data_IF_938600687814
#
_entry.id   IF_938600687814
#
_cell.length_a   1.000
_cell.length_b   1.000
_cell.length_c   1.000
_cell.angle_alpha   90.00
_cell.angle_beta   90.00
_cell.angle_gamma   90.00
#
_symmetry.space_group_name_H-M   'P 1'
#
loop_
_entity.id
_entity.type
_entity.pdbx_description
1 polymer ?
#
# COMPACT_ATOMS: atom_id res chain seq x y z
N UNK A 1 -5.03 -22.05 -25.12
CA UNK A 1 -5.55 -22.48 -23.80
C UNK A 1 -6.01 -21.30 -22.61
N UNK A 2 -7.14 -20.52 -22.27
CA UNK A 2 -7.01 -19.80 -20.76
C UNK A 2 -8.04 -20.22 -19.98
N UNK A 3 -7.54 -19.83 -19.05
CA UNK A 3 -8.48 -20.03 -17.59
C UNK A 3 -8.93 -18.50 -16.79
N UNK A 4 -10.26 -18.85 -17.33
CA UNK A 4 -11.57 -17.89 -16.56
C UNK A 4 -11.69 -18.51 -15.07
N UNK A 5 -11.24 -17.12 -14.35
CA UNK A 5 -11.91 -17.02 -13.17
C UNK A 5 -13.42 -17.04 -12.94
N UNK A 6 -14.05 -18.03 -12.25
CA UNK A 6 -15.44 -18.39 -12.20
C UNK A 6 -16.00 -16.91 -11.32
N UNK A 7 -15.23 -16.58 -10.82
CA UNK A 7 -16.18 -15.60 -9.77
C UNK A 7 -15.83 -13.98 -10.38
N UNK A 8 -15.21 -13.71 -11.19
CA UNK A 8 -15.00 -12.74 -11.75
C UNK A 8 -16.10 -12.71 -13.21
N UNK A 9 -16.48 -14.01 -13.84
CA UNK A 9 -16.62 -14.27 -14.61
C UNK A 9 -18.35 -14.19 -14.65
N UNK A 10 -18.84 -14.77 -13.15
CA UNK A 10 -20.18 -14.47 -13.14
C UNK A 10 -20.15 -12.71 -12.06
N UNK A 11 -19.69 -12.15 -11.53
CA UNK A 11 -19.47 -10.70 -11.30
C UNK A 11 -19.64 -10.01 -12.16
N UNK A 12 -18.92 -10.09 -13.85
CA UNK A 12 -19.49 -9.66 -15.31
C UNK A 12 -21.06 -9.86 -16.17
N UNK A 13 -20.85 -10.89 -15.87
CA UNK A 13 -22.21 -11.32 -15.83
C UNK A 13 -23.70 -10.72 -15.61
N UNK A 14 -23.12 -10.52 -14.25
CA UNK A 14 -24.39 -10.24 -13.55
C UNK A 14 -24.14 -8.48 -14.04
N UNK A 15 -23.10 -7.81 -13.72
CA UNK A 15 -22.66 -6.43 -14.20
C UNK A 15 -23.56 -6.23 -15.34
N UNK A 16 -23.16 -6.56 -16.47
CA UNK A 16 -24.11 -6.70 -17.64
C UNK A 16 -25.63 -7.05 -17.86
N UNK A 17 -26.05 -7.79 -16.70
CA UNK A 17 -27.68 -8.02 -16.69
C UNK A 17 -27.43 -9.34 -17.52
N UNK A 18 -26.69 -10.15 -18.02
CA UNK A 18 -26.49 -11.23 -19.27
C UNK A 18 -26.75 -12.41 -18.52
N UNK A 19 -27.04 -13.70 -19.47
CA UNK A 19 -27.54 -14.46 -19.14
C UNK A 19 -26.82 -15.84 -19.93
N UNK A 20 -26.02 -16.88 -19.41
CA UNK A 20 -25.67 -17.73 -20.88
C UNK A 20 -26.04 -18.05 -22.08
N UNK A 21 -27.98 -18.25 -22.04
CA UNK A 21 -28.14 -17.60 -23.46
C UNK A 21 -27.85 -16.81 -23.89
N UNK A 22 -27.93 -15.29 -23.57
CA UNK A 22 -27.92 -14.21 -24.26
C UNK A 22 -25.86 -14.28 -24.79
N UNK A 23 -25.21 -14.44 -23.73
CA UNK A 23 -23.91 -14.47 -24.31
C UNK A 23 -23.50 -16.12 -25.35
N UNK A 24 -24.89 -16.75 -25.65
CA UNK A 24 -25.12 -17.96 -26.99
C UNK A 24 -25.23 -17.30 -27.79
N UNK A 25 -26.29 -16.06 -27.94
CA UNK A 25 -26.69 -15.89 -28.99
C UNK A 25 -25.53 -14.58 -29.52
N UNK A 26 -24.46 -14.04 -28.82
CA UNK A 26 -23.35 -13.40 -28.96
C UNK A 26 -22.28 -14.25 -29.64
N UNK A 27 -22.07 -15.39 -30.00
CA UNK A 27 -21.17 -16.24 -30.17
C UNK A 27 -20.20 -17.69 -28.96
N UNK A 28 -20.39 -17.12 -27.91
CA UNK A 28 -20.14 -17.60 -27.15
C UNK A 28 -20.50 -19.11 -27.23
N UNK A 29 -19.89 -20.46 -26.84
CA UNK A 29 -20.42 -21.56 -26.72
C UNK A 29 -20.93 -21.48 -25.48
N UNK A 30 -22.38 -21.87 -25.32
CA UNK A 30 -23.34 -21.98 -24.17
C UNK A 30 -22.77 -23.40 -23.28
N UNK A 31 -22.67 -24.33 -23.99
CA UNK A 31 -22.20 -25.85 -23.63
C UNK A 31 -21.04 -25.38 -22.24
N UNK A 32 -19.80 -24.45 -22.94
CA UNK A 32 -18.61 -24.13 -22.38
C UNK A 32 -18.90 -23.40 -21.28
N UNK A 33 -19.48 -22.50 -21.66
CA UNK A 33 -19.99 -21.06 -20.65
C UNK A 33 -20.50 -22.23 -19.15
N UNK A 34 -21.48 -23.05 -19.57
CA UNK A 34 -22.23 -23.68 -18.70
C UNK A 34 -20.84 -24.79 -17.45
N UNK A 35 -20.20 -25.43 -18.92
CA UNK A 35 -18.95 -25.94 -17.95
C UNK A 35 -17.78 -25.20 -16.71
N UNK A 36 -18.06 -24.16 -17.70
CA UNK A 36 -17.21 -22.86 -16.63
C UNK A 36 -17.97 -22.63 -15.00
N UNK A 37 -19.10 -22.29 -15.40
CA UNK A 37 -19.69 -21.62 -13.89
C UNK A 37 -20.40 -22.66 -13.09
N UNK A 38 -20.05 -24.18 -14.03
CA UNK A 38 -20.90 -24.91 -12.39
C UNK A 38 -19.12 -26.17 -12.22
N UNK A 39 -18.02 -25.30 -12.78
CA UNK A 39 -16.66 -25.82 -11.94
C UNK A 39 -15.62 -27.31 -13.08
N UNK A 40 -17.03 -27.72 -13.53
CA UNK A 40 -16.89 -29.24 -14.51
C UNK A 40 -15.41 -28.78 -15.89
N UNK A 41 -15.17 -27.35 -16.00
CA UNK A 41 -14.26 -26.76 -17.13
C UNK A 41 -13.96 -25.76 -16.29
N UNK A 42 -12.40 -25.90 -16.26
CA UNK A 42 -11.34 -24.86 -15.74
C UNK A 42 -10.29 -23.99 -16.90
N UNK A 43 -10.44 -24.56 -18.06
CA UNK A 43 -9.79 -24.30 -19.60
C UNK A 43 -10.57 -24.24 -20.68
N UNK A 44 -10.45 -23.14 -21.11
CA UNK A 44 -11.26 -22.96 -22.57
C UNK A 44 -10.69 -22.40 -23.60
N UNK A 45 -10.72 -22.84 -24.97
CA UNK A 45 -9.95 -22.32 -25.82
C UNK A 45 -10.19 -20.84 -25.94
N UNK A 46 -9.26 -20.30 -26.58
CA UNK A 46 -8.56 -19.17 -26.78
C UNK A 46 -9.92 -18.23 -27.43
N UNK A 47 -10.36 -18.50 -28.46
CA UNK A 47 -11.37 -17.94 -29.21
C UNK A 47 -12.73 -17.91 -28.83
N UNK A 48 -13.27 -19.07 -27.85
CA UNK A 48 -14.30 -18.37 -26.65
C UNK A 48 -13.71 -17.63 -25.81
N UNK A 49 -12.63 -17.90 -25.43
CA UNK A 49 -12.23 -16.68 -24.47
C UNK A 49 -12.48 -15.33 -24.69
N UNK A 50 -11.47 -14.92 -25.93
CA UNK A 50 -12.17 -13.78 -26.54
C UNK A 50 -13.39 -13.27 -26.64
N UNK A 51 -14.62 -14.35 -27.29
CA UNK A 51 -15.88 -14.01 -27.49
C UNK A 51 -16.03 -13.88 -26.24
N UNK A 52 -15.87 -14.30 -25.00
CA UNK A 52 -16.55 -13.79 -23.99
C UNK A 52 -15.81 -12.31 -23.34
N UNK A 53 -14.95 -12.18 -23.62
CA UNK A 53 -14.67 -10.94 -23.69
C UNK A 53 -15.02 -9.86 -23.98
N UNK A 54 -15.00 -9.88 -25.42
CA UNK A 54 -15.97 -9.14 -26.47
C UNK A 54 -17.43 -9.01 -26.08
N UNK A 55 -18.27 -9.84 -25.88
CA UNK A 55 -19.43 -9.97 -25.19
C UNK A 55 -19.96 -8.94 -24.25
N UNK A 56 -18.71 -9.74 -23.13
CA UNK A 56 -19.32 -8.80 -21.79
C UNK A 56 -18.50 -7.38 -21.78
N UNK A 57 -17.70 -7.02 -22.83
CA UNK A 57 -16.72 -5.59 -23.06
C UNK A 57 -15.93 -5.14 -21.76
N UNK A 58 -15.14 -6.65 -21.63
CA UNK A 58 -14.12 -6.57 -20.69
C UNK A 58 -12.48 -7.05 -21.34
N UNK A 59 -11.95 -6.45 -20.62
CA UNK A 59 -10.38 -7.39 -20.92
C UNK A 59 -9.77 -8.41 -20.33
N UNK A 60 -9.04 -9.46 -21.20
CA UNK A 60 -8.91 -10.54 -21.04
C UNK A 60 -8.73 -10.80 -19.21
N UNK A 61 -7.70 -9.59 -18.86
CA UNK A 61 -7.32 -9.38 -17.51
C UNK A 61 -8.54 -9.53 -16.11
N UNK A 62 -9.52 -8.75 -16.85
CA UNK A 62 -10.57 -8.62 -15.71
C UNK A 62 -11.61 -9.91 -15.64
N UNK A 63 -11.09 -11.41 -16.67
CA UNK A 63 -12.08 -12.47 -16.23
C UNK A 63 -10.93 -13.29 -16.23
N UNK A 64 -9.45 -13.30 -16.63
CA UNK A 64 -8.93 -14.55 -16.51
C UNK A 64 -8.44 -14.85 -14.84
N UNK A 65 -8.45 -15.57 -14.73
CA UNK A 65 -8.06 -16.59 -13.23
C UNK A 65 -6.61 -16.22 -13.31
N UNK A 66 -5.96 -15.70 -11.98
CA UNK A 66 -4.43 -15.66 -11.64
C UNK A 66 -4.04 -17.12 -11.32
N UNK A 67 -3.08 -17.20 -12.03
CA UNK A 67 -2.35 -18.76 -11.90
C UNK A 67 -1.79 -19.23 -10.43
N UNK A 68 -1.78 -18.21 -9.80
CA UNK A 68 -1.07 -18.58 -8.56
C UNK A 68 -1.75 -18.28 -7.63
N UNK A 69 -2.03 -19.52 -6.67
CA UNK A 69 -2.48 -19.03 -4.91
C UNK A 69 -0.94 -18.39 -4.62
N UNK A 70 -0.92 -17.27 -4.41
CA UNK A 70 -0.20 -16.52 -3.63
C UNK A 70 0.65 -17.46 -2.30
N UNK A 71 1.79 -17.58 -2.24
CA UNK A 71 2.77 -17.59 -0.78
C UNK A 71 2.10 -17.36 0.21
N UNK A 72 2.09 -17.80 1.47
CA UNK A 72 2.12 -17.58 2.47
C UNK A 72 2.94 -16.78 2.86
N UNK A 73 4.92 -17.13 2.68
CA UNK A 73 5.37 -16.79 3.17
C UNK A 73 6.92 -17.12 2.11
N UNK A 74 7.50 -15.85 2.18
CA UNK A 74 8.70 -15.98 1.23
C UNK A 74 10.28 -15.40 2.00
N UNK A 75 10.84 -16.50 1.58
CA UNK A 75 12.28 -16.57 2.90
C UNK A 75 13.24 -16.07 1.58
N UNK A 76 14.21 -15.36 1.94
CA UNK A 76 15.37 -14.79 1.22
C UNK A 76 16.78 -15.41 1.88
N UNK A 77 17.75 -16.47 1.47
CA UNK A 77 19.06 -16.25 2.54
C UNK A 77 19.85 -14.93 2.21
N UNK A 78 20.93 -14.64 3.24
CA UNK A 78 22.26 -13.72 2.86
C UNK A 78 22.46 -13.71 1.49
N UNK A 79 22.78 -15.04 1.34
CA UNK A 79 23.47 -15.56 -0.24
C UNK A 79 22.86 -14.97 -1.21
N UNK A 80 21.25 -15.30 -1.14
CA UNK A 80 20.84 -15.31 -2.37
C UNK A 80 20.26 -13.43 -2.43
N UNK A 81 20.26 -12.96 -1.45
CA UNK A 81 20.29 -11.42 -1.60
C UNK A 81 21.41 -10.43 -2.01
N UNK A 82 22.55 -11.10 -1.58
CA UNK A 82 23.39 -10.90 -2.29
C UNK A 82 24.20 -11.02 -4.13
N UNK A 83 23.28 -12.34 -4.19
CA UNK A 83 23.57 -12.36 -5.56
C UNK A 83 22.66 -12.13 -6.21
N UNK A 84 21.83 -11.10 -5.81
CA UNK A 84 20.50 -9.71 -6.57
C UNK A 84 21.63 -8.68 -6.55
N UNK A 85 22.70 -8.35 -6.40
CA UNK A 85 23.63 -7.38 -6.64
C UNK A 85 23.26 -7.11 -8.01
N UNK A 86 23.55 -5.39 -7.71
CA UNK A 86 23.06 -4.70 -9.04
C UNK A 86 23.83 -3.44 -8.91
N UNK A 87 25.08 -2.97 -9.48
CA UNK A 87 25.78 -2.01 -9.48
C UNK A 87 24.77 -1.10 -10.18
N UNK A 88 25.61 0.15 -10.12
CA UNK A 88 24.57 1.53 -10.48
C UNK A 88 25.95 2.70 -10.65
N UNK A 89 25.87 3.20 -12.18
CA UNK A 89 26.79 3.75 -12.06
C UNK A 89 26.08 5.62 -12.13
N UNK A 90 26.40 6.34 -11.93
CA UNK A 90 25.85 8.12 -11.83
C UNK A 90 26.87 8.91 -11.50
N UNK A 91 27.00 9.65 -12.01
CA UNK A 91 27.83 10.89 -12.72
C UNK A 91 29.55 10.47 -12.82
N UNK A 92 29.47 9.50 -13.56
CA UNK A 92 30.69 9.27 -13.89
C UNK A 92 30.95 8.12 -12.63
N UNK A 93 31.02 7.54 -11.47
CA UNK A 93 31.35 6.86 -10.61
C UNK A 93 30.26 5.65 -10.06
N UNK A 94 30.60 4.53 -9.58
CA UNK A 94 30.09 4.01 -9.12
C UNK A 94 29.31 3.92 -7.81
N UNK A 95 28.24 4.45 -7.98
CA UNK A 95 27.68 4.75 -6.83
C UNK A 95 26.45 4.28 -5.69
N UNK A 96 25.80 3.41 -6.60
CA UNK A 96 25.76 2.37 -5.71
C UNK A 96 25.64 1.15 -5.77
N UNK A 97 25.52 0.01 -5.17
CA UNK A 97 24.83 -1.35 -5.14
C UNK A 97 23.72 -1.60 -4.32
N UNK A 98 22.78 -2.09 -5.78
CA UNK A 98 21.34 -2.23 -4.99
C UNK A 98 21.23 -3.93 -4.63
N UNK A 99 20.82 -4.33 -3.77
CA UNK A 99 19.98 -5.80 -3.20
C UNK A 99 18.96 -5.81 -2.88
N UNK A 100 17.80 -6.80 -3.75
CA UNK A 100 16.51 -6.40 -3.60
C UNK A 100 16.14 -7.79 -2.46
N UNK A 101 15.35 -7.55 -1.66
CA UNK A 101 14.99 -8.20 -0.57
C UNK A 101 13.51 -9.14 -1.32
N UNK A 102 13.41 -10.09 -0.15
CA UNK A 102 12.22 -11.30 -0.57
C UNK A 102 11.09 -10.19 -0.94
N UNK A 103 10.33 -10.71 -1.81
CA UNK A 103 9.89 -10.18 -3.22
C UNK A 103 8.53 -10.72 -2.47
N UNK A 104 7.19 -9.42 -2.58
CA UNK A 104 5.92 -10.03 -2.66
C UNK A 104 5.70 -10.42 -3.81
N UNK A 105 4.65 -11.56 -4.14
CA UNK A 105 4.36 -11.92 -5.64
C UNK A 105 3.12 -11.27 -6.37
N UNK A 106 3.00 -10.04 -5.54
CA UNK A 106 2.12 -8.85 -6.10
C UNK A 106 3.16 -7.73 -7.11
N UNK A 107 2.37 -6.96 -7.94
CA UNK A 107 3.36 -6.24 -8.57
C UNK A 107 3.05 -5.01 -6.66
N UNK A 108 3.62 -4.72 -6.08
CA UNK A 108 3.67 -3.97 -5.08
C UNK A 108 4.91 -3.42 -4.60
N UNK A 109 5.09 -3.40 -2.76
CA UNK A 109 6.67 -2.76 -2.42
C UNK A 109 7.68 -3.17 -2.92
N UNK A 110 8.98 -2.77 -2.96
CA UNK A 110 10.11 -2.95 -3.20
C UNK A 110 10.75 -3.24 -2.48
N UNK A 111 11.41 -3.74 -1.44
CA UNK A 111 12.24 -2.88 -0.53
C UNK A 111 13.45 -3.28 -0.82
N UNK A 112 14.44 -2.47 -1.30
CA UNK A 112 15.95 -2.26 -1.44
C UNK A 112 16.77 -2.31 -0.14
N UNK A 113 17.82 -2.76 -0.01
CA UNK A 113 19.40 -2.52 0.91
C UNK A 113 19.92 -2.03 -0.44
N UNK A 114 20.49 -0.69 0.19
CA UNK A 114 21.62 -0.51 -0.88
C UNK A 114 22.88 0.05 -0.32
N UNK A 115 24.33 -0.40 -0.76
CA UNK A 115 25.62 0.01 -0.52
C UNK A 115 25.53 1.68 -0.82
N UNK A 116 25.85 2.53 -0.22
CA UNK A 116 26.18 4.06 -0.44
C UNK A 116 27.62 4.13 -1.07
N UNK A 117 28.01 4.41 -1.80
CA UNK A 117 29.48 4.14 -2.86
C UNK A 117 29.82 5.77 -3.13
N UNK A 118 29.43 6.88 -3.03
CA UNK A 118 29.53 8.05 -3.31
C UNK A 118 30.47 8.71 -2.34
N UNK A 119 31.49 9.26 -2.34
CA UNK A 119 32.71 9.23 -1.43
C UNK A 119 32.27 11.04 -0.97
N UNK A 120 32.58 11.34 -0.06
CA UNK A 120 32.08 12.67 0.25
C UNK A 120 32.57 13.45 0.19
N UNK A 121 33.11 13.76 -0.85
CA UNK A 121 33.86 14.70 -1.70
C UNK A 121 32.95 15.21 -3.15
N UNK A 122 32.11 13.87 -3.57
CA UNK A 122 31.80 14.12 -4.87
C UNK A 122 30.08 14.17 -4.72
N UNK A 123 29.50 14.64 -3.39
CA UNK A 123 28.34 14.58 -3.27
C UNK A 123 27.47 15.85 -3.57
N UNK A 124 28.14 16.62 -3.77
CA UNK A 124 28.28 17.91 -4.30
C UNK A 124 27.67 17.33 -5.69
N UNK A 125 27.67 16.85 -6.90
CA UNK A 125 28.13 16.63 -8.24
C UNK A 125 26.87 15.69 -8.63
N UNK A 126 26.09 14.74 -7.58
CA UNK A 126 25.32 13.94 -7.89
C UNK A 126 23.78 14.40 -8.57
N UNK A 127 24.09 15.16 -9.70
CA UNK A 127 22.13 15.43 -10.18
C UNK A 127 22.01 14.45 -11.06
N UNK A 128 20.64 13.71 -10.74
CA UNK A 128 19.65 13.27 -12.39
C UNK A 128 18.72 12.49 -11.37
N UNK A 129 17.09 13.00 -11.46
CA UNK A 129 15.64 12.46 -10.95
C UNK A 129 15.81 10.71 -11.33
N UNK A 130 15.17 10.00 -9.87
CA UNK A 130 14.31 9.35 -10.63
C UNK A 130 13.00 9.46 -9.94
N UNK A 131 11.87 9.05 -11.14
CA UNK A 131 10.51 9.49 -10.54
C UNK A 131 9.82 7.84 -10.01
N UNK A 132 9.46 7.89 -8.99
CA UNK A 132 8.85 7.33 -8.01
C UNK A 132 8.62 7.62 -6.79
N UNK A 133 7.47 6.93 -5.99
CA UNK A 133 6.80 7.22 -4.81
C UNK A 133 7.31 7.10 -3.76
N UNK A 134 6.77 7.75 -2.62
CA UNK A 134 7.55 7.66 -1.23
C UNK A 134 8.45 6.15 -0.18
N UNK A 135 9.60 6.84 -0.03
CA UNK A 135 10.13 5.71 0.45
C UNK A 135 10.34 5.79 2.33
N UNK A 136 10.15 4.98 2.53
CA UNK A 136 11.41 4.93 4.43
C UNK A 136 12.34 4.25 4.66
N UNK A 137 12.89 4.99 4.78
CA UNK A 137 14.76 4.73 4.71
C UNK A 137 15.23 4.64 5.92
N UNK A 138 16.07 3.92 6.40
CA UNK A 138 16.50 3.23 7.74
C UNK A 138 18.14 3.34 7.29
N UNK A 139 18.94 3.91 7.82
CA UNK A 139 20.96 4.15 7.33
C UNK A 139 21.56 2.67 8.34
N UNK A 140 22.37 2.09 7.94
CA UNK A 140 23.70 1.32 8.82
C UNK A 140 25.15 1.67 7.92
N UNK A 141 26.05 2.16 8.65
CA UNK A 141 26.11 3.19 9.24
C UNK A 141 26.58 4.36 8.64
N UNK A 142 26.03 6.08 8.62
CA UNK A 142 26.13 7.17 8.40
C UNK A 142 26.18 7.48 6.79
N UNK A 143 24.84 7.69 6.43
CA UNK A 143 24.73 8.42 4.82
C UNK A 143 24.00 9.74 5.01
N UNK A 144 24.12 10.62 3.79
CA UNK A 144 22.92 11.76 3.72
C UNK A 144 22.47 11.73 3.10
N UNK A 145 20.95 11.93 3.69
CA UNK A 145 19.95 12.20 2.51
C UNK A 145 19.96 13.84 2.20
N UNK A 146 19.92 13.72 0.67
CA UNK A 146 19.53 15.21 0.25
C UNK A 146 18.52 14.97 -0.54
N UNK A 147 17.52 16.04 -0.40
CA UNK A 147 16.82 16.75 -1.25
C UNK A 147 17.08 17.69 -2.64
N UNK A 148 16.33 17.12 -4.01
CA UNK A 148 16.77 17.63 -5.04
C UNK A 148 16.09 18.81 -4.96
N UNK A 149 16.66 20.19 -5.49
CA UNK A 149 15.93 21.59 -6.15
C UNK A 149 16.17 22.72 -5.66
N UNK A 150 17.19 22.88 -4.71
CA UNK A 150 17.38 23.83 -4.21
C UNK A 150 19.30 23.88 -3.82
N UNK A 151 19.60 24.78 -3.33
CA UNK A 151 20.78 25.04 -3.28
C UNK A 151 20.94 24.23 -1.72
N UNK A 152 22.09 23.86 -1.13
CA UNK A 152 22.57 23.12 0.01
C UNK A 152 22.27 23.69 0.98
N UNK A 153 21.75 23.49 2.13
CA UNK A 153 20.94 23.77 3.27
C UNK A 153 21.09 23.86 4.81
N UNK A 154 20.83 24.04 5.58
CA UNK A 154 20.66 22.71 7.07
C UNK A 154 18.95 21.83 6.59
N UNK A 155 18.20 22.10 5.52
CA UNK A 155 16.82 22.27 4.98
C UNK A 155 17.06 20.80 3.93
N UNK A 156 17.84 21.02 3.41
CA UNK A 156 18.03 20.24 1.98
C UNK A 156 19.17 19.02 2.36
N UNK A 157 19.98 19.08 3.19
CA UNK A 157 21.20 18.27 3.70
C UNK A 157 21.33 17.91 5.20
N UNK A 158 21.27 16.62 5.01
CA UNK A 158 21.27 16.30 6.93
C UNK A 158 22.08 14.96 6.86
N UNK A 159 23.20 14.93 8.11
CA UNK A 159 23.02 13.26 8.49
C UNK A 159 22.74 12.27 8.95
N UNK A 160 22.52 11.13 8.16
CA UNK A 160 21.43 10.35 9.54
C UNK A 160 22.64 9.61 10.14
N UNK A 161 22.83 9.37 11.26
CA UNK A 161 23.39 8.32 11.98
C UNK A 161 22.84 6.69 12.19
N UNK A 162 23.73 5.78 12.10
CA UNK A 162 22.79 4.54 12.45
C UNK A 162 21.72 4.48 13.42
N UNK A 163 20.62 4.21 12.77
CA UNK A 163 19.30 3.70 13.56
C UNK A 163 18.58 5.23 13.27
N UNK A 164 19.06 6.32 12.92
CA UNK A 164 17.95 7.24 12.79
C UNK A 164 16.85 6.70 11.27
N UNK A 165 16.14 7.29 11.17
CA UNK A 165 15.21 6.87 9.59
C UNK A 165 14.26 7.88 9.66
N UNK A 166 13.58 8.08 8.34
CA UNK A 166 12.69 8.83 8.23
C UNK A 166 11.94 8.94 6.70
N UNK A 167 10.92 9.30 6.78
CA UNK A 167 9.80 8.87 6.02
C UNK A 167 9.82 10.11 4.56
N UNK A 168 10.35 9.84 3.17
CA UNK A 168 10.38 10.97 2.49
C UNK A 168 8.96 11.03 1.85
N UNK A 169 8.25 12.20 1.09
CA UNK A 169 6.94 12.71 1.12
C UNK A 169 7.88 12.78 -0.80
N UNK A 170 6.25 12.49 -1.21
CA UNK A 170 6.09 11.37 -2.21
C UNK A 170 6.89 12.68 -4.12
N UNK A 171 7.51 11.78 -4.37
CA UNK A 171 8.09 12.94 -5.53
C UNK A 171 9.25 13.84 -5.49
N UNK A 172 9.29 13.40 -3.97
CA UNK A 172 10.67 14.53 -3.19
C UNK A 172 11.80 13.47 -3.82
N UNK A 173 12.96 14.23 -4.25
CA UNK A 173 14.00 13.74 -4.99
C UNK A 173 14.93 13.34 -4.76
N UNK A 174 15.76 12.56 -4.06
CA UNK A 174 16.58 12.14 -3.36
C UNK A 174 17.69 11.66 -3.52
N UNK A 175 18.93 11.51 -2.81
CA UNK A 175 19.85 10.80 -3.08
C UNK A 175 21.01 11.34 -1.31
N UNK A 176 22.11 9.90 -1.64
CA UNK A 176 23.07 9.82 -0.38
C UNK A 176 24.46 9.64 -1.07
N UNK A 177 25.36 10.24 -0.12
CA UNK A 177 26.77 9.96 -0.09
C UNK A 177 27.41 9.55 1.31
N UNK A 178 28.40 9.54 1.40
CA UNK A 178 29.25 8.65 2.43
C UNK A 178 29.77 10.48 3.32
N UNK A 179 29.40 10.45 4.29
CA UNK A 179 30.15 11.42 5.60
C UNK A 179 31.70 11.50 5.25
N UNK A 180 32.12 10.03 5.34
CA UNK A 180 33.59 9.89 5.19
C UNK A 180 34.06 8.33 4.62
N UNK A 181 34.98 7.94 4.77
CA UNK A 181 35.44 6.84 4.43
C UNK A 181 34.80 5.46 4.73
N UNK A 182 33.92 5.50 5.94
CA UNK A 182 33.41 4.63 6.56
C UNK A 182 31.75 3.89 5.94
N UNK A 183 32.28 2.76 5.38
CA UNK A 183 30.94 2.06 3.97
C UNK A 183 30.06 2.07 4.96
N UNK A 184 28.89 2.28 4.18
CA UNK A 184 27.41 2.91 4.71
C UNK A 184 26.60 2.39 3.90
N UNK A 185 25.35 1.46 4.80
CA UNK A 185 24.14 1.12 3.49
C UNK A 185 22.72 1.49 4.13
N UNK A 186 21.90 1.42 3.27
CA UNK A 186 20.11 1.39 3.74
C UNK A 186 19.43 0.96 3.33
N UNK A 187 18.45 0.40 4.00
CA UNK A 187 17.46 -0.01 3.87
C UNK A 187 15.96 0.97 2.90
N UNK A 188 15.91 1.22 1.82
CA UNK A 188 14.90 1.68 1.29
C UNK A 188 13.58 1.11 1.06
N UNK A 189 12.54 1.38 1.91
CA UNK A 189 11.16 0.64 1.96
C UNK A 189 9.85 1.68 1.30
N UNK A 190 9.47 1.21 -0.24
CA UNK A 190 8.55 2.16 -0.48
C UNK A 190 7.30 1.61 -0.55
N UNK A 191 6.46 2.37 0.11
CA UNK A 191 4.54 1.40 -0.08
C UNK A 191 3.70 1.82 -1.31
N UNK A 192 3.01 1.50 -1.09
CA UNK A 192 2.18 1.46 -2.45
C UNK A 192 1.21 2.67 -2.14
N UNK A 193 0.87 3.65 -2.90
CA UNK A 193 0.32 4.88 -3.03
C UNK A 193 -1.17 4.90 -2.93
N UNK A 194 -2.20 5.23 -2.05
CA UNK A 194 -3.50 5.26 -1.60
C UNK A 194 -4.36 6.28 -3.06
N UNK A 195 -3.35 6.42 -3.49
CA UNK A 195 -3.34 7.87 -5.33
C UNK A 195 -2.54 7.04 -6.30
N UNK A 196 -2.38 6.16 -6.49
CA UNK A 196 -1.63 5.47 -7.41
C UNK A 196 -3.19 5.12 -8.62
N UNK A 197 -3.98 4.35 -8.14
CA UNK A 197 -5.20 4.60 -9.08
C UNK A 197 -5.82 5.72 -9.29
N UNK A 198 -6.08 6.46 -8.88
CA UNK A 198 -6.62 7.79 -9.01
C UNK A 198 -5.62 8.46 -10.13
N UNK A 199 -4.31 8.50 -9.37
CA UNK A 199 -3.44 8.81 -10.67
C UNK A 199 -3.56 8.05 -12.11
N UNK A 200 -3.98 6.73 -12.28
CA UNK A 200 -4.12 6.29 -13.50
C UNK A 200 -5.15 6.71 -14.41
N UNK A 201 -5.73 6.67 -13.51
CA UNK A 201 -7.63 7.27 -14.25
C UNK A 201 -7.58 8.87 -14.87
N UNK A 202 -6.98 9.57 -13.65
CA UNK A 202 -6.47 11.00 -14.60
C UNK A 202 -5.65 11.38 -15.41
N UNK A 203 -4.92 10.36 -15.89
CA UNK A 203 -3.78 10.02 -17.26
C UNK A 203 -4.59 10.01 -18.14
N UNK A 204 -5.89 9.36 -17.97
CA UNK A 204 -6.87 9.14 -19.30
C UNK A 204 -8.03 10.40 -19.37
N UNK A 205 -8.20 11.52 -18.29
CA UNK A 205 -9.02 12.20 -18.85
C UNK A 205 -8.53 13.79 -19.81
N UNK A 206 -9.52 14.12 -20.63
CA UNK A 206 -9.22 15.45 -21.15
C UNK A 206 -9.00 16.59 -20.10
N UNK A 207 -7.63 17.05 -20.28
CA UNK A 207 -6.58 18.27 -20.02
C UNK A 207 -7.93 19.33 -19.27
N UNK A 208 -8.93 19.67 -19.77
CA UNK A 208 -9.56 20.50 -19.06
C UNK A 208 -10.24 20.04 -17.98
N UNK A 209 -10.69 18.64 -17.80
CA UNK A 209 -11.35 18.29 -16.62
C UNK A 209 -10.29 18.05 -15.33
N UNK A 210 -8.66 17.63 -15.96
CA UNK A 210 -7.89 17.34 -14.84
C UNK A 210 -7.64 18.44 -14.05
N UNK A 211 -7.61 19.65 -15.00
CA UNK A 211 -7.19 21.11 -14.59
C UNK A 211 -7.84 22.01 -13.45
N UNK A 212 -9.35 21.75 -14.45
CA UNK A 212 -10.57 22.16 -13.25
C UNK A 212 -10.67 21.25 -12.11
N UNK A 213 -10.46 19.86 -11.52
CA UNK A 213 -10.10 19.37 -10.85
C UNK A 213 -8.90 20.14 -9.73
N UNK A 214 -7.95 20.27 -10.20
CA UNK A 214 -6.66 20.80 -9.74
C UNK A 214 -6.92 22.04 -9.39
N UNK A 215 -7.63 22.96 -9.64
CA UNK A 215 -7.81 24.23 -9.52
C UNK A 215 -8.94 24.50 -8.15
N UNK A 216 -9.32 23.63 -8.25
CA UNK A 216 -10.70 23.53 -6.54
C UNK A 216 -10.01 23.04 -5.88
N UNK A 217 -9.11 22.28 -5.75
CA UNK A 217 -8.15 21.88 -5.14
C UNK A 217 -7.10 22.67 -4.40
N UNK A 218 -6.69 23.29 -5.30
CA UNK A 218 -5.60 24.66 -4.51
C UNK A 218 -6.26 25.74 -4.02
N UNK A 219 -7.54 26.39 -4.71
CA UNK A 219 -8.18 27.25 -4.05
C UNK A 219 -8.27 27.41 -2.71
N UNK A 220 -8.24 26.50 -1.91
CA UNK A 220 -9.19 26.17 -0.49
C UNK A 220 -8.18 24.98 0.37
N UNK A 221 -8.27 24.91 1.37
CA UNK A 221 -7.49 23.14 2.22
C UNK A 221 -8.84 22.02 1.25
N UNK A 222 -7.60 21.26 1.16
CA UNK A 222 -8.49 20.08 0.69
C UNK A 222 -9.70 19.57 1.24
N UNK A 223 -9.76 19.65 2.55
CA UNK A 223 -10.92 18.96 3.09
C UNK A 223 -12.85 20.58 2.93
N UNK A 224 -11.98 21.85 2.71
CA UNK A 224 -13.36 22.52 1.72
C UNK A 224 -13.37 22.10 0.34
N UNK A 225 -12.71 22.20 -0.19
CA UNK A 225 -12.85 22.03 -1.48
C UNK A 225 -13.96 20.09 -1.84
N UNK A 226 -12.89 19.38 -0.59
CA UNK A 226 -13.93 18.22 -0.81
C UNK A 226 -15.61 18.09 -0.52
N UNK A 227 -15.67 19.17 0.51
CA UNK A 227 -16.66 19.60 1.22
C UNK A 227 -17.73 20.34 -0.17
N UNK A 228 -17.51 21.17 -0.94
CA UNK A 228 -17.99 21.81 -1.60
C UNK A 228 -18.26 21.14 -2.94
N UNK A 229 -17.41 20.11 -3.19
CA UNK A 229 -17.61 18.45 -4.14
C UNK A 229 -18.63 18.16 -3.50
N UNK A 230 -18.60 17.85 -2.55
CA UNK A 230 -19.82 16.65 -2.18
C UNK A 230 -21.31 17.61 -1.88
N UNK A 231 -21.37 19.06 -1.94
CA UNK A 231 -22.19 19.69 -2.09
C UNK A 231 -23.00 19.69 -3.54
N UNK A 232 -22.15 19.98 -4.16
CA UNK A 232 -22.67 20.31 -5.95
C UNK A 232 -22.70 18.76 -6.34
N UNK A 233 -22.27 17.87 -6.05
CA UNK A 233 -22.70 16.34 -6.21
C UNK A 233 -24.26 15.83 -5.92
N UNK A 234 -24.44 16.92 -4.71
CA UNK A 234 -26.24 16.71 -4.26
C UNK A 234 -26.99 17.95 -4.93
N UNK A 235 -26.66 18.56 -5.50
CA UNK A 235 -27.13 19.50 -5.86
C UNK A 235 -27.63 20.95 -5.08
N UNK A 236 -26.89 20.73 -3.95
CA UNK A 236 -27.51 21.62 -2.54
C UNK A 236 -26.17 22.58 -2.92
N UNK A 237 -26.67 23.68 -2.44
CA UNK A 237 -25.92 24.89 -2.08
C UNK A 237 -25.66 24.89 -0.65
N UNK A 238 -25.17 25.94 0.25
CA UNK A 238 -25.08 26.09 1.85
C UNK A 238 -26.81 26.00 2.89
N UNK A 239 -27.38 26.91 1.78
CA UNK A 239 -28.46 27.29 2.52
C UNK A 239 -29.59 25.87 2.46
N UNK A 240 -29.55 25.14 1.02
CA UNK A 240 -30.13 24.01 0.86
C UNK A 240 -29.99 22.71 2.00
N UNK A 241 -28.18 22.55 2.35
CA UNK A 241 -27.81 21.69 3.01
C UNK A 241 -28.01 21.99 4.40
N UNK A 242 -27.78 23.19 5.08
CA UNK A 242 -28.09 23.93 6.65
C UNK A 242 -29.45 23.17 6.93
N UNK A 243 -30.49 23.80 6.12
CA UNK A 243 -32.54 23.23 5.72
C UNK A 243 -32.10 21.68 6.15
N UNK A 244 -31.36 21.10 5.46
CA UNK A 244 -31.56 19.73 5.75
C UNK A 244 -30.91 18.97 6.82
N UNK A 245 -29.86 19.40 6.83
CA UNK A 245 -29.33 18.83 8.01
C UNK A 245 -29.44 19.59 9.56
N UNK A 246 -29.95 21.13 9.50
CA UNK A 246 -30.61 21.35 10.74
C UNK A 246 -29.09 22.28 10.98
N UNK A 247 -27.98 22.83 10.41
CA UNK A 247 -26.54 23.23 10.25
C UNK A 247 -26.67 24.75 9.83
N UNK A 248 -25.72 25.58 10.55
CA UNK A 248 -25.97 26.99 9.74
C UNK A 248 -25.41 27.05 8.61
N UNK A 249 -25.94 27.64 7.79
CA UNK A 249 -25.64 28.11 6.21
C UNK A 249 -24.60 28.86 6.24
N UNK A 250 -24.26 29.85 7.22
CA UNK A 250 -22.67 30.54 7.42
C UNK A 250 -21.94 29.59 7.58
N UNK A 251 -21.92 28.69 8.57
CA UNK A 251 -20.61 28.09 8.92
C UNK A 251 -20.60 27.58 8.27
N UNK A 252 -21.53 26.40 6.65
CA UNK A 252 -21.39 25.77 5.91
C UNK A 252 -20.50 26.43 4.92
N UNK A 253 -21.04 28.15 4.57
CA UNK A 253 -20.32 28.75 3.32
C UNK A 253 -18.65 28.92 3.80
N UNK A 254 -18.89 29.36 5.20
CA UNK A 254 -17.41 29.39 5.94
C UNK A 254 -16.41 28.59 5.28
N UNK A 255 -16.42 27.23 5.78
CA UNK A 255 -15.94 26.21 5.87
C UNK A 255 -15.44 26.11 4.15
N UNK A 256 -16.78 26.09 3.37
CA UNK A 256 -16.28 26.20 1.77
C UNK A 256 -15.57 26.95 1.53
N UNK A 257 -15.30 28.45 1.97
CA UNK A 257 -14.36 29.07 1.80
C UNK A 257 -13.30 29.06 2.55
N UNK A 258 -12.69 27.94 2.96
CA UNK A 258 -11.10 27.80 3.55
C UNK A 258 -11.60 28.02 5.53
N UNK A 259 -12.19 28.42 5.84
CA UNK A 259 -12.23 28.12 7.21
C UNK A 259 -12.82 26.63 8.32
N UNK A 260 -11.54 26.18 8.20
CA UNK A 260 -12.26 24.30 8.63
C UNK A 260 -12.72 24.50 9.62
N UNK A 261 -12.66 25.50 11.01
CA UNK A 261 -12.62 25.24 12.05
C UNK A 261 -14.65 25.75 12.18
N UNK A 262 -14.96 26.16 11.58
CA UNK A 262 -16.49 26.90 11.05
C UNK A 262 -17.83 25.90 11.56
N UNK A 263 -17.03 24.44 11.47
CA UNK A 263 -18.20 23.29 11.39
C UNK A 263 -17.24 22.46 12.71
N UNK A 264 -18.01 22.14 13.56
CA UNK A 264 -18.03 21.04 14.72
C UNK A 264 -18.06 19.49 13.71
N UNK A 265 -17.24 18.88 14.43
CA UNK A 265 -17.61 17.69 14.80
C UNK A 265 -19.02 16.87 14.25
N UNK A 266 -19.83 17.50 15.30
CA UNK A 266 -20.94 17.13 15.26
C UNK A 266 -22.15 17.73 14.16
N UNK A 267 -21.84 19.08 13.64
CA UNK A 267 -21.94 19.61 12.20
C UNK A 267 -21.93 18.88 11.10
N UNK A 268 -20.29 18.34 10.97
CA UNK A 268 -20.07 17.75 10.37
C UNK A 268 -20.47 16.60 9.94
N UNK A 269 -21.38 15.56 11.09
CA UNK A 269 -21.68 14.28 10.81
C UNK A 269 -23.35 14.47 10.65
N UNK A 270 -23.98 15.38 11.31
CA UNK A 270 -25.68 16.09 10.65
C UNK A 270 -25.18 16.31 9.34
N UNK A 271 -24.62 16.81 8.85
CA UNK A 271 -24.08 17.23 7.31
C UNK A 271 -24.30 15.72 6.72
N UNK A 272 -23.47 15.47 6.77
CA UNK A 272 -23.04 13.46 6.31
C UNK A 272 -24.71 12.55 6.72
N UNK A 273 -24.85 12.80 7.55
CA UNK A 273 -25.81 12.07 8.01
C UNK A 273 -27.43 12.80 6.75
N UNK A 274 -27.54 13.54 6.68
CA UNK A 274 -28.54 14.42 5.82
C UNK A 274 -28.05 14.33 4.48
N UNK A 275 -27.28 14.30 4.12
CA UNK A 275 -26.75 14.29 2.44
C UNK A 275 -25.80 13.28 2.05
N UNK A 276 -26.06 12.07 3.00
CA UNK A 276 -25.22 10.78 2.68
C UNK A 276 -23.19 10.83 2.33
N UNK A 277 -22.84 11.71 2.86
CA UNK A 277 -21.27 11.08 2.94
C UNK A 277 -20.65 10.90 4.06
N UNK A 278 -19.40 10.19 4.04
CA UNK A 278 -18.93 10.17 4.89
C UNK A 278 -17.81 11.34 5.63
N UNK A 279 -18.62 12.16 6.59
CA UNK A 279 -17.93 13.22 7.01
C UNK A 279 -16.47 12.67 7.63
N UNK A 280 -15.93 11.28 7.95
CA UNK A 280 -14.66 11.40 7.96
C UNK A 280 -13.59 11.79 7.22
N UNK A 281 -13.99 11.70 5.52
CA UNK A 281 -13.21 12.55 5.00
C UNK A 281 -12.91 14.12 5.00
N UNK A 282 -13.70 14.95 5.77
CA UNK A 282 -13.62 16.22 6.03
C UNK A 282 -12.72 16.61 7.22
N UNK A 283 -12.23 15.73 8.26
CA UNK A 283 -11.29 15.64 8.97
C UNK A 283 -9.68 16.12 8.97
N UNK A 284 -9.93 17.35 9.22
CA UNK A 284 -8.25 17.67 8.75
C UNK A 284 -7.07 16.53 9.66
N UNK A 285 -6.32 16.02 8.75
CA UNK A 285 -4.88 15.19 9.27
C UNK A 285 -4.43 16.15 9.94
N UNK A 286 -4.22 15.59 10.84
CA UNK A 286 -2.97 15.93 11.93
C UNK A 286 -1.63 15.48 10.63
N UNK A 287 -0.81 16.71 11.03
CA UNK A 287 0.67 16.54 9.59
C UNK A 287 1.74 16.85 10.51
N UNK A 288 2.79 15.67 10.54
CA UNK A 288 4.23 15.97 10.79
C UNK A 288 5.12 16.02 9.91
N UNK A 289 5.50 17.52 9.82
CA UNK A 289 6.53 17.01 8.74
C UNK A 289 7.48 18.76 8.76
N UNK A 290 8.51 18.15 8.53
CA UNK A 290 9.97 19.25 8.38
C UNK A 290 9.53 20.58 7.33
N UNK A 291 10.33 21.28 6.87
CA UNK A 291 10.04 22.20 5.78
C UNK A 291 9.98 21.14 4.47
N UNK A 292 10.65 20.36 3.93
CA UNK A 292 10.39 19.34 2.79
C UNK A 292 9.28 18.24 3.08
N UNK A 293 8.23 18.07 4.27
CA UNK A 293 7.83 17.31 4.18
C UNK A 293 8.16 16.05 4.57
N UNK A 294 9.55 15.82 5.21
CA UNK A 294 9.60 14.57 5.54
C UNK A 294 9.40 14.69 7.33
N UNK A 295 9.22 13.35 7.74
CA UNK A 295 9.22 12.92 9.29
C UNK A 295 10.83 12.38 9.73
N UNK A 296 11.06 12.88 10.86
CA UNK A 296 12.32 12.46 10.89
C UNK A 296 12.50 11.90 12.07
N UNK A 297 13.08 10.69 12.55
CA UNK A 297 12.73 9.96 13.97
C UNK A 297 14.63 9.88 14.00
N UNK A 298 15.29 10.27 15.17
CA UNK A 298 16.40 9.83 15.92
C UNK A 298 16.66 8.83 16.45
N UNK A 299 17.92 7.76 15.76
CA UNK A 299 18.48 7.07 17.18
C UNK A 299 18.36 7.00 18.03
N UNK A 300 17.91 8.18 19.48
CA UNK A 300 17.97 8.89 20.66
C UNK A 300 16.01 8.34 20.29
N UNK A 301 15.36 9.59 19.75
CA UNK A 301 13.92 9.19 19.73
C UNK A 301 13.61 7.79 19.52
N UNK A 302 13.68 6.67 18.61
CA UNK A 302 13.94 5.57 18.41
C UNK A 302 14.24 4.83 19.73
N UNK A 303 14.95 4.94 20.71
CA UNK A 303 15.21 3.76 21.98
C UNK A 303 14.55 4.69 23.13
N UNK A 304 14.26 6.09 22.75
CA UNK A 304 12.88 6.40 23.77
C UNK A 304 11.48 5.83 23.91
N UNK A 305 11.52 5.47 22.46
CA UNK A 305 10.46 4.26 22.09
C UNK A 305 10.43 2.92 22.56
N UNK A 306 11.25 2.52 22.94
CA UNK A 306 11.77 0.95 23.36
C UNK A 306 10.33 0.78 24.15
N UNK A 307 9.61 -0.62 23.74
CA UNK A 307 8.46 -1.32 25.02
C UNK A 307 8.81 -2.82 24.71
N UNK A 308 8.10 -3.69 25.28
CA UNK A 308 7.44 -4.71 25.45
C UNK A 308 6.77 -4.70 24.43
N UNK A 309 6.69 -5.67 23.14
CA UNK A 309 5.20 -6.11 22.73
C UNK A 309 5.62 -7.57 22.33
N UNK A 310 4.22 -8.28 22.55
CA UNK A 310 4.59 -10.24 22.70
C UNK A 310 6.07 -10.47 22.91
N UNK A 311 6.41 -11.47 22.14
CA UNK A 311 7.79 -11.60 23.05
C UNK A 311 8.87 -11.03 22.45
N UNK A 312 8.63 -9.99 22.15
CA UNK A 312 10.08 -8.91 21.68
C UNK A 312 9.85 -7.80 22.72
N UNK A 313 11.65 -6.94 22.05
CA UNK A 313 11.23 -5.77 22.70
C UNK A 313 11.43 -4.74 21.08
N UNK A 314 10.39 -3.92 21.20
CA UNK A 314 10.07 -3.05 19.88
C UNK A 314 10.60 -1.77 20.27
N UNK A 315 11.19 -1.02 19.09
CA UNK A 315 11.32 0.39 18.91
C UNK A 315 10.99 0.63 17.54
N UNK A 316 10.40 2.01 17.63
CA UNK A 316 9.59 2.71 16.53
C UNK A 316 10.85 3.03 15.62
N UNK A 317 10.54 3.02 14.34
CA UNK A 317 11.18 3.74 12.94
C UNK A 317 10.21 5.13 12.73
N UNK A 318 10.86 6.00 12.08
CA UNK A 318 9.84 6.83 11.73
C UNK A 318 8.69 6.78 10.83
N UNK A 319 7.17 7.04 11.48
CA UNK A 319 6.07 7.25 10.50
C UNK A 319 5.41 8.29 10.71
N UNK A 320 4.29 8.74 9.37
CA UNK A 320 3.85 9.80 9.54
C UNK A 320 2.64 9.44 9.35
N UNK A 321 1.54 9.77 10.16
CA UNK A 321 0.09 9.95 10.34
C UNK A 321 -0.89 9.92 9.10
N UNK A 322 0.06 10.85 7.66
CA UNK A 322 -0.33 10.67 6.06
C UNK A 322 0.00 9.68 5.49
N UNK A 323 0.89 8.41 6.46
CA UNK A 323 0.49 7.27 5.23
C UNK A 323 0.87 6.40 6.62
N UNK A 324 -0.54 6.13 6.98
CA UNK A 324 -0.97 5.49 7.62
C UNK A 324 -0.62 3.47 7.48
N UNK A 325 -0.19 3.19 6.09
CA UNK A 325 -0.42 1.75 5.87
C UNK A 325 1.98 1.82 6.27
N UNK A 326 2.05 2.46 6.00
CA UNK A 326 3.67 2.42 5.56
C UNK A 326 3.92 2.39 7.50
N UNK A 327 4.48 1.69 7.45
CA UNK A 327 5.48 1.23 9.08
C UNK A 327 6.77 0.94 9.18
N UNK A 328 7.47 0.96 10.31
CA UNK A 328 8.46 0.57 10.43
C UNK A 328 8.99 0.31 12.14
N UNK A 329 9.30 -0.58 11.90
CA UNK A 329 9.94 -0.96 13.89
C UNK A 329 11.35 -1.92 13.73
N UNK A 330 11.85 -1.47 14.50
CA UNK A 330 12.85 -2.26 14.66
C UNK A 330 12.92 -3.36 16.30
N UNK A 331 12.86 -4.67 16.33
CA UNK A 331 12.65 -6.10 16.45
C UNK A 331 13.94 -6.30 17.80
N UNK A 332 14.59 -6.88 18.55
CA UNK A 332 15.52 -7.46 19.43
C UNK A 332 14.04 -8.67 20.07
N UNK A 333 14.90 -9.82 19.32
CA UNK A 333 14.61 -11.22 20.06
C UNK A 333 15.38 -11.65 20.80
N UNK A 334 14.73 -12.40 21.99
CA UNK A 334 15.43 -12.71 22.41
C UNK A 334 15.07 -13.92 23.75
N UNK A 335 15.09 -14.97 23.24
CA UNK A 335 14.43 -16.34 23.74
C UNK A 335 13.54 -17.13 22.96
N UNK A 336 12.78 -17.56 23.32
CA UNK A 336 11.62 -17.90 23.22
C UNK A 336 10.47 -17.75 22.45
N UNK A 337 9.84 -17.35 21.47
CA UNK A 337 8.30 -16.71 21.56
C UNK A 337 7.35 -17.76 21.60
N UNK A 338 5.78 -17.23 22.30
CA UNK A 338 5.28 -17.92 22.81
C UNK A 338 4.07 -18.35 21.62
N UNK A 339 4.66 -19.00 21.08
CA UNK A 339 3.72 -19.79 20.10
C UNK A 339 3.98 -18.91 18.62
N UNK A 340 2.67 -18.68 17.81
CA UNK A 340 2.64 -17.51 16.88
C UNK A 340 2.06 -16.55 16.81
N UNK A 341 3.26 -15.73 17.69
CA UNK A 341 2.47 -13.72 18.58
C UNK A 341 2.50 -13.02 17.14
N UNK A 342 2.75 -12.88 16.19
CA UNK A 342 2.86 -12.06 15.41
C UNK A 342 1.29 -12.57 14.33
N UNK A 343 0.69 -11.50 13.78
CA UNK A 343 -0.24 -11.65 12.96
C UNK A 343 -0.90 -10.10 12.80
N UNK A 344 -0.29 -9.36 11.36
CA UNK A 344 -0.55 -8.09 11.17
C UNK A 344 -2.01 -8.49 9.24
N UNK A 345 -2.60 -7.09 9.60
CA UNK A 345 -3.49 -6.82 8.98
C UNK A 345 -3.34 -6.29 7.26
N UNK A 346 -2.01 -6.27 7.30
CA UNK A 346 -1.30 -6.25 6.10
C UNK A 346 0.13 -6.83 5.66
N UNK A 347 0.79 -6.60 4.39
CA UNK A 347 2.04 -7.25 4.03
C UNK A 347 3.33 -6.95 5.22
N UNK A 348 4.34 -7.70 5.41
CA UNK A 348 5.23 -7.86 6.46
C UNK A 348 6.35 -7.92 5.43
N UNK A 349 7.22 -7.20 5.30
CA UNK A 349 9.06 -7.76 5.40
C UNK A 349 9.94 -7.51 6.24
N UNK A 350 10.51 -8.33 6.26
CA UNK A 350 11.54 -8.41 7.40
C UNK A 350 12.86 -8.35 6.66
N UNK A 351 14.19 -7.98 7.84
CA UNK A 351 15.37 -8.09 7.27
C UNK A 351 16.05 -8.16 8.75
N UNK A 352 16.75 -9.18 8.65
CA UNK A 352 17.55 -9.61 10.19
C UNK A 352 18.56 -8.89 9.43
N UNK A 353 19.42 -8.00 10.67
CA UNK A 353 20.76 -7.15 10.61
C UNK A 353 21.49 -7.49 12.25
N UNK A 354 20.96 -8.57 12.77
CA UNK A 354 21.87 -8.95 13.97
C UNK A 354 21.72 -10.65 14.80
N UNK A 355 22.70 -11.46 14.71
CA UNK A 355 21.84 -12.57 15.08
C UNK A 355 21.52 -13.61 14.14
N UNK A 356 21.31 -14.97 14.55
CA UNK A 356 20.58 -15.77 13.47
C UNK A 356 19.08 -16.24 14.20
N UNK A 357 18.22 -15.94 14.70
CA UNK A 357 17.02 -15.80 14.54
C UNK A 357 16.18 -16.50 13.86
N UNK A 358 15.32 -17.54 14.54
CA UNK A 358 14.58 -18.27 13.71
C UNK A 358 13.05 -17.77 13.42
N UNK A 359 12.84 -17.39 12.24
CA UNK A 359 11.30 -17.01 11.84
C UNK A 359 10.58 -18.35 11.49
N UNK A 360 9.17 -18.58 12.42
CA UNK A 360 8.35 -19.65 12.05
C UNK A 360 6.92 -18.84 11.72
N UNK A 361 6.23 -19.58 11.18
CA UNK A 361 4.68 -19.25 10.44
C UNK A 361 4.08 -20.93 10.12
N UNK A 362 2.89 -19.99 10.21
CA UNK A 362 1.76 -21.23 9.91
C UNK A 362 1.59 -21.47 8.17
N UNK A 363 1.63 -22.08 7.67
CA UNK A 363 1.04 -22.99 6.24
C UNK A 363 -0.21 -23.14 6.47
N UNK A 364 -0.82 -22.93 5.10
CA UNK A 364 -2.42 -22.83 4.46
C UNK A 364 -2.76 -24.59 5.30
N UNK A 365 -2.00 -25.66 5.20
CA UNK A 365 -2.54 -27.13 5.66
C UNK A 365 -2.72 -26.85 7.18
N UNK A 366 -1.90 -26.17 8.40
CA UNK A 366 -2.10 -25.77 9.38
C UNK A 366 -0.72 -26.07 9.77
N UNK A 367 -0.09 -26.44 9.06
CA UNK A 367 1.65 -26.82 9.48
C UNK A 367 2.52 -26.06 9.68
N UNK A 368 3.74 -26.26 10.79
CA UNK A 368 4.48 -24.54 11.01
C UNK A 368 5.34 -24.80 10.19
N UNK A 369 5.75 -24.40 9.20
CA UNK A 369 7.04 -24.09 8.59
C UNK A 369 8.15 -23.21 9.59
N UNK A 370 9.78 -23.70 9.07
CA UNK A 370 10.59 -22.35 9.78
C UNK A 370 12.17 -22.45 9.42
N UNK A 371 12.37 -21.03 9.23
CA UNK A 371 14.09 -20.77 8.42
C UNK A 371 14.35 -19.88 10.13
N UNK A 372 15.83 -20.41 9.65
CA UNK A 372 17.06 -19.50 10.59
C UNK A 372 17.53 -18.64 9.34
N UNK A 373 17.57 -17.12 9.67
CA UNK A 373 18.15 -16.26 8.96
C UNK A 373 19.38 -15.82 9.68
N UNK A 374 20.76 -15.43 9.28
CA UNK A 374 21.51 -14.61 9.61
C UNK A 374 21.73 -13.28 9.09
N UNK A 375 22.43 -12.32 9.85
CA UNK A 375 22.64 -10.94 8.78
C UNK A 375 22.46 -11.41 7.27
N UNK A 376 21.66 -9.65 6.73
CA UNK A 376 21.40 -10.11 5.36
C UNK A 376 19.75 -10.84 4.78
N UNK A 377 19.69 -12.09 5.56
CA UNK A 377 18.72 -12.93 5.79
C UNK A 377 17.09 -11.87 5.46
N UNK A 378 16.17 -12.11 4.57
CA UNK A 378 14.98 -11.67 4.48
C UNK A 378 13.90 -11.95 4.40
N UNK A 379 12.63 -11.92 4.83
CA UNK A 379 11.58 -12.58 4.63
C UNK A 379 10.19 -11.35 4.32
N UNK A 380 9.17 -12.00 3.62
CA UNK A 380 8.13 -11.44 3.22
C UNK A 380 6.95 -12.57 4.14
N UNK A 381 6.01 -12.05 4.42
CA UNK A 381 4.95 -12.60 5.26
C UNK A 381 2.93 -11.78 4.64
N UNK A 382 2.73 -12.67 4.26
CA UNK A 382 0.82 -12.30 3.48
C UNK A 382 0.25 -11.58 4.85
N UNK A 383 -0.65 -10.35 4.30
CA UNK A 383 -1.45 -10.62 5.37
C UNK A 383 -2.14 -11.83 5.96
N UNK A 384 -2.41 -11.44 7.53
CA UNK A 384 -2.78 -12.16 8.67
C UNK A 384 -1.75 -13.46 8.36
N UNK A 385 -1.22 -14.06 8.42
CA UNK A 385 -0.43 -15.08 8.48
C UNK A 385 0.01 -15.15 9.78
N UNK A 386 -0.03 -15.65 10.44
CA UNK A 386 0.61 -15.76 12.22
C UNK A 386 2.02 -16.35 11.98
N UNK A 387 2.49 -15.86 12.57
CA UNK A 387 4.07 -16.17 12.75
C UNK A 387 5.09 -15.67 14.04
N UNK A 388 6.03 -15.77 14.00
CA UNK A 388 6.72 -15.85 15.18
C UNK A 388 8.55 -15.63 14.85
N UNK A 389 9.36 -15.02 15.77
CA UNK A 389 11.05 -14.99 15.47
C UNK A 389 11.31 -15.62 16.97
N UNK A 390 12.41 -16.42 17.24
CA UNK A 390 13.14 -17.23 18.86
C UNK A 390 14.56 -17.16 18.22
N UNK A 391 15.13 -17.23 19.16
CA UNK A 391 16.67 -17.30 19.12
C UNK A 391 17.42 -15.80 19.62
N UNK A 392 17.87 -15.27 19.27
CA UNK A 392 19.03 -14.09 19.66
C UNK A 392 19.35 -13.30 18.31
N UNK A 393 18.95 -12.21 18.64
CA UNK A 393 18.93 -11.11 17.01
C UNK A 393 18.27 -9.79 17.43
N UNK A 394 18.44 -9.68 16.62
CA UNK A 394 18.23 -7.65 15.61
C UNK A 394 17.61 -7.93 14.39
N UNK A 395 16.15 -7.71 14.13
CA UNK A 395 15.25 -7.80 12.57
C UNK A 395 14.31 -6.47 12.85
N UNK A 396 14.73 -5.60 11.92
CA UNK A 396 13.52 -4.80 10.91
C UNK A 396 12.38 -5.50 10.49
N UNK A 397 11.51 -4.82 10.94
CA UNK A 397 9.63 -5.06 10.57
C UNK A 397 9.92 -3.51 9.87
N UNK A 398 9.30 -4.06 8.52
CA UNK A 398 8.64 -3.17 7.79
C UNK A 398 7.13 -3.63 7.15
N UNK A 399 5.69 -2.70 7.71
CA UNK A 399 4.62 -2.79 6.91
C UNK A 399 4.34 -2.08 5.84
N UNK A 400 3.80 -2.77 4.82
CA UNK A 400 2.97 -2.04 3.82
C UNK A 400 1.85 -2.85 3.29
N UNK A 401 0.72 -2.49 2.27
CA UNK A 401 0.37 -3.62 1.79
C UNK A 401 -0.64 -2.80 0.66
N UNK A 402 -1.48 -3.30 -0.45
CA UNK A 402 -2.63 -2.04 -1.00
C UNK A 402 -3.66 -2.46 -0.28
N UNK A 403 -3.84 -3.93 0.33
CA UNK A 403 -5.31 -4.58 1.88
C UNK A 403 -4.13 -5.33 2.61
N UNK A 404 -5.25 -5.22 3.95
CA UNK A 404 -5.96 -4.47 4.64
C UNK A 404 -5.58 -3.54 4.58
N UNK A 405 -5.57 -2.14 4.03
CA UNK A 405 -5.16 -0.63 4.31
C UNK A 405 -6.22 0.19 5.00
N UNK A 406 -5.86 1.30 5.37
CA UNK A 406 -6.51 2.20 6.30
C UNK A 406 -8.31 2.63 5.33
N UNK A 407 -7.92 2.64 3.80
CA UNK A 407 -8.90 3.12 2.94
C UNK A 407 -10.15 1.93 2.96
N UNK A 408 -9.62 0.49 3.15
CA UNK A 408 -10.26 -0.43 3.12
C UNK A 408 -11.30 -0.53 4.71
N UNK A 409 -10.32 0.00 5.86
CA UNK A 409 -11.16 0.00 6.92
C UNK A 409 -11.88 0.96 7.45
N UNK A 410 -12.06 2.27 6.60
CA UNK A 410 -12.99 3.12 6.20
C UNK A 410 -14.24 2.66 5.88
N UNK A 411 -14.17 1.73 4.55
CA UNK A 411 -15.51 1.35 3.80
C UNK A 411 -15.70 0.21 4.79
N UNK A 412 -14.71 -1.25 5.03
CA UNK A 412 -15.29 -1.88 6.03
C UNK A 412 -16.31 -1.34 7.03
N UNK A 413 -16.06 -0.18 7.66
CA UNK A 413 -16.88 -0.04 8.59
C UNK A 413 -18.10 0.77 8.38
N UNK A 414 -18.34 1.02 6.94
CA UNK A 414 -19.53 1.48 6.09
C UNK A 414 -20.26 0.29 6.02
N UNK A 415 -19.76 -1.20 5.52
CA UNK A 415 -20.45 -2.32 5.15
C UNK A 415 -20.94 -2.88 5.67
N UNK A 416 -22.41 -2.89 5.79
CA UNK A 416 -23.57 -4.07 5.99
C UNK A 416 -22.93 -5.34 5.96
N UNK A 417 -22.71 -5.94 7.33
CA UNK A 417 -22.38 -7.62 7.80
C UNK A 417 -21.13 -7.86 7.07
N UNK A 418 -19.76 -7.00 7.38
CA UNK A 418 -18.75 -7.28 6.43
C UNK A 418 -17.95 -8.36 6.42
N UNK A 419 -18.54 -9.11 7.48
CA UNK A 419 -17.99 -11.02 7.20
C UNK A 419 -18.68 -11.77 6.43
N UNK A 420 -20.11 -11.22 6.24
CA UNK A 420 -20.70 -12.17 5.04
C UNK A 420 -20.26 -11.77 4.08
N UNK A 421 -20.34 -10.38 3.66
CA UNK A 421 -19.61 -9.61 2.47
C UNK A 421 -18.42 -10.02 1.68
N UNK A 422 -17.59 -10.33 2.86
CA UNK A 422 -15.97 -10.96 2.43
C UNK A 422 -15.86 -12.43 2.24
N UNK A 423 -17.10 -13.01 2.87
CA UNK A 423 -17.11 -14.78 2.10
C UNK A 423 -17.68 -14.84 1.20
N UNK A 424 -18.61 -13.87 1.08
CA UNK A 424 -19.46 -13.54 -0.41
C UNK A 424 -18.90 -13.39 -1.44
N UNK A 425 -18.22 -12.16 -1.37
CA UNK A 425 -16.61 -11.91 -2.37
C UNK A 425 -15.60 -12.87 -2.42
N UNK A 426 -15.34 -13.82 -1.69
CA UNK A 426 -14.23 -14.61 -1.51
C UNK A 426 -14.45 -16.04 -2.42
N UNK A 427 -14.64 -16.24 -3.55
CA UNK A 427 -14.68 -17.34 -4.50
C UNK A 427 -16.01 -18.06 -4.04
N UNK A 428 -17.02 -17.13 -3.28
CA UNK A 428 -18.25 -18.11 -3.47
C UNK A 428 -18.52 -17.51 -4.74
N UNK A 429 -19.29 -19.19 -5.30
CA UNK A 429 -20.45 -19.22 -6.16
C UNK A 429 -21.56 -19.29 -6.11
N UNK A 430 -21.94 -19.63 -5.17
CA UNK A 430 -23.30 -20.36 -4.54
C UNK A 430 -24.34 -18.95 -5.20
N UNK A 431 -26.01 -19.51 -5.15
CA UNK A 431 -26.82 -18.35 -5.16
C UNK A 431 -26.74 -17.44 -6.27
N UNK A 432 -26.19 -17.74 -7.36
CA UNK A 432 -26.04 -16.44 -7.90
C UNK A 432 -27.03 -16.43 -9.32
N UNK A 433 -27.98 -17.48 -9.11
CA UNK A 433 -28.65 -18.02 -9.85
C UNK A 433 -28.64 -18.63 -11.37
N UNK A 434 -27.33 -18.68 -11.42
CA UNK A 434 -26.50 -19.63 -12.40
C UNK A 434 -26.37 -21.13 -12.22
N UNK A 435 -26.33 -21.70 -11.09
CA UNK A 435 -26.54 -22.79 -10.34
C UNK A 435 -27.22 -23.89 -11.74
N UNK A 436 -27.19 -24.84 -11.96
CA UNK A 436 -27.86 -25.93 -12.52
C UNK A 436 -28.96 -26.17 -11.14
N UNK A 437 -30.19 -26.24 -11.61
CA UNK A 437 -31.43 -26.29 -10.98
C UNK A 437 -31.33 -28.16 -10.53
N UNK A 438 -31.03 -28.26 -9.63
CA UNK A 438 -31.00 -29.60 -8.92
C UNK A 438 -32.40 -30.14 -9.49
N UNK A 439 -32.39 -30.53 -10.48
CA UNK A 439 -33.88 -31.56 -10.79
C UNK A 439 -34.46 -32.28 -9.86
N UNK A 440 -35.29 -31.33 -8.83
CA UNK A 440 -36.71 -32.07 -8.12
C UNK A 440 -36.80 -33.59 -8.44
#
# INVERSE_FOLDING_TARGET
MMTPDRFRLMHWMNARKTTPELLGAEGVDTAVLTAVLDGSRTEIPQAQFTALCTALRVTPEQIAAREDTAPVAIVQSAQDMHATRRPIQRAGIHFYNYYTMGRAPRPGSRPVNLDNLCPAEHTADAQTRPLRTRDHQQPRPRTHPRTLGGGLDDVTWRVLEPGDSYVEPSYCPHTYGLVDDTPARIVSYTGVSNLARLLDETNVWQDPAAEAMLTDLDAVPAVSAILRAALRRRACDADGAGRLAGVSAEHISAFCDGKTDSLTLDELRELGAALGFDFRTLIEPVRRRDALGKTHLTAAQSRASTRTFASYTAASAAMTPELPDLIGVFLTVDGEADGLDLCDHGENHYLVTEGEPTLRWQEPDGTVADAVLGPDGTAWLAPFVAHSWSGSGSVIKLGSGDHLGYLDQIELTNTFDPVATLRRGRRDAHGWGYEPSKGS
#
